data_IF_475242234838
#
_entry.id   IF_475242234838
#
_cell.length_a   1.000
_cell.length_b   1.000
_cell.length_c   1.000
_cell.angle_alpha   90.00
_cell.angle_beta   90.00
_cell.angle_gamma   90.00
#
_symmetry.space_group_name_H-M   'P 1'
#
loop_
_entity.id
_entity.type
_entity.pdbx_description
1 polymer ?
#
# COMPACT_ATOMS: atom_id res chain seq x y z
N UNK A 1 -5.04 -27.33 14.99
CA UNK A 1 -4.61 -25.86 16.07
C UNK A 1 -4.14 -24.54 14.85
N UNK A 2 -5.09 -23.62 15.21
CA UNK A 2 -5.10 -22.27 15.40
C UNK A 2 -3.35 -21.93 14.66
N UNK A 3 -3.43 -21.58 13.68
CA UNK A 3 -1.98 -21.35 13.21
C UNK A 3 -1.18 -20.10 14.32
N UNK A 4 -0.51 -19.82 14.89
CA UNK A 4 0.21 -18.59 15.90
C UNK A 4 0.23 -17.56 15.36
N UNK A 5 0.73 -17.82 13.87
CA UNK A 5 1.26 -16.69 12.65
C UNK A 5 0.03 -16.42 11.79
N UNK A 6 0.17 -15.09 11.15
CA UNK A 6 -0.20 -14.58 10.58
C UNK A 6 0.13 -14.07 9.30
N UNK A 7 0.90 -14.50 8.63
CA UNK A 7 1.57 -14.04 7.66
C UNK A 7 0.51 -12.85 6.34
N UNK A 8 1.57 -11.98 6.51
CA UNK A 8 0.96 -10.85 5.62
C UNK A 8 2.06 -10.44 4.45
N UNK A 9 1.45 -10.69 3.47
CA UNK A 9 2.12 -9.99 2.70
C UNK A 9 2.34 -8.32 1.53
N UNK A 10 3.06 -7.92 1.66
CA UNK A 10 3.26 -6.41 0.76
C UNK A 10 2.58 -6.26 -0.32
N UNK A 11 1.65 -6.03 -1.27
CA UNK A 11 1.12 -5.68 -2.16
C UNK A 11 1.04 -4.57 -2.88
N UNK A 12 2.38 -4.62 -4.09
CA UNK A 12 2.56 -3.53 -4.43
C UNK A 12 1.69 -2.93 -5.98
N UNK A 13 1.07 -1.53 -5.67
CA UNK A 13 -0.15 -1.43 -7.11
C UNK A 13 0.64 -1.37 -8.18
N UNK A 14 1.61 -1.05 -8.23
CA UNK A 14 2.36 -0.09 -9.43
C UNK A 14 2.71 -1.11 -10.65
N UNK A 15 1.39 -2.27 -10.79
CA UNK A 15 1.57 -3.03 -12.04
C UNK A 15 0.35 -2.72 -12.85
N UNK A 16 -0.07 -1.18 -13.02
CA UNK A 16 -1.18 -0.76 -13.85
C UNK A 16 -0.22 0.75 -14.27
N UNK A 17 -0.47 1.09 -15.34
CA UNK A 17 -0.26 2.29 -15.82
C UNK A 17 -1.18 3.71 -15.23
N UNK A 18 -0.46 4.50 -14.90
CA UNK A 18 -1.20 6.16 -14.31
C UNK A 18 -0.47 7.30 -15.11
N UNK A 19 -1.32 8.35 -15.50
CA UNK A 19 -0.73 9.59 -16.12
C UNK A 19 1.04 9.86 -15.53
N UNK A 20 0.94 10.34 -14.12
CA UNK A 20 1.80 10.46 -13.36
C UNK A 20 3.30 9.73 -13.97
N UNK A 21 3.66 8.18 -13.93
CA UNK A 21 3.90 7.30 -14.19
C UNK A 21 4.69 7.69 -15.58
N UNK A 22 3.80 7.51 -16.24
CA UNK A 22 3.58 7.24 -18.11
C UNK A 22 4.76 8.76 -18.32
N UNK A 23 4.03 10.18 -17.53
CA UNK A 23 5.17 11.22 -17.71
C UNK A 23 6.61 11.29 -17.29
N UNK A 24 6.74 10.68 -15.95
CA UNK A 24 7.87 10.73 -15.43
C UNK A 24 8.90 9.68 -16.12
N UNK A 25 8.16 8.33 -16.52
CA UNK A 25 9.46 7.11 -16.75
C UNK A 25 8.79 6.25 -18.00
N UNK A 26 8.34 7.35 -18.45
CA UNK A 26 8.20 7.10 -20.34
C UNK A 26 6.48 6.27 -20.35
N UNK A 27 5.98 6.16 -21.46
CA UNK A 27 4.82 5.99 -21.98
C UNK A 27 4.39 4.35 -21.47
N UNK A 28 3.60 3.89 -20.85
CA UNK A 28 3.25 2.49 -20.28
C UNK A 28 3.77 1.88 -19.71
N UNK A 29 4.40 2.87 -18.13
CA UNK A 29 5.43 2.45 -17.37
C UNK A 29 4.09 1.60 -16.41
N UNK A 30 5.34 0.62 -16.16
CA UNK A 30 4.67 -0.27 -14.79
C UNK A 30 6.15 -1.36 -13.98
N UNK A 31 6.22 -1.67 -13.37
CA UNK A 31 6.89 -2.38 -12.65
C UNK A 31 7.63 -3.57 -13.80
N UNK A 32 6.62 -3.97 -14.12
CA UNK A 32 6.95 -4.56 -15.60
C UNK A 32 8.03 -4.48 -16.24
N UNK A 33 7.72 -2.95 -16.51
CA UNK A 33 9.21 -2.52 -17.32
C UNK A 33 10.49 -2.60 -16.76
N UNK A 34 10.31 -2.43 -15.58
CA UNK A 34 11.99 -2.28 -14.88
C UNK A 34 11.98 -4.53 -14.69
N UNK A 35 11.13 -5.39 -14.44
CA UNK A 35 11.01 -6.74 -14.33
C UNK A 35 12.07 -7.21 -16.15
N UNK A 36 11.51 -6.45 -16.52
CA UNK A 36 12.14 -6.84 -18.42
C UNK A 36 13.26 -6.13 -18.32
N UNK A 37 14.07 -5.61 -18.14
CA UNK A 37 14.85 -4.70 -18.39
C UNK A 37 16.31 -5.01 -17.30
N UNK A 38 15.55 -6.01 -15.97
CA UNK A 38 16.61 -6.13 -15.48
C UNK A 38 17.76 -7.19 -16.14
N UNK A 39 18.98 -7.46 -15.38
CA UNK A 39 20.13 -8.12 -15.83
C UNK A 39 20.83 -8.46 -14.79
N UNK A 40 21.70 -9.75 -15.11
CA UNK A 40 22.52 -10.28 -14.34
C UNK A 40 23.96 -8.78 -13.48
N UNK A 41 23.66 -9.19 -12.23
CA UNK A 41 24.54 -7.67 -11.94
C UNK A 41 25.81 -8.65 -11.34
N UNK A 42 25.87 -9.68 -11.52
CA UNK A 42 27.05 -10.77 -11.44
C UNK A 42 27.09 -11.97 -11.91
N UNK A 43 28.31 -12.93 -12.32
CA UNK A 43 27.85 -14.13 -12.42
C UNK A 43 27.42 -14.85 -11.53
N UNK A 44 26.54 -16.02 -12.58
CA UNK A 44 24.66 -16.43 -11.14
C UNK A 44 24.02 -15.99 -10.90
N UNK A 45 24.17 -14.44 -11.26
CA UNK A 45 22.51 -13.51 -10.63
C UNK A 45 21.52 -14.07 -11.50
N UNK A 46 20.45 -14.90 -10.87
CA UNK A 46 18.95 -15.33 -11.76
C UNK A 46 18.40 -13.79 -12.18
N UNK A 47 18.67 -13.09 -13.17
CA UNK A 47 17.94 -12.36 -13.71
C UNK A 47 17.57 -11.98 -15.01
N UNK A 48 16.67 -11.94 -15.61
CA UNK A 48 14.88 -11.69 -14.98
C UNK A 48 14.34 -12.46 -13.98
N UNK A 49 13.66 -12.53 -13.04
CA UNK A 49 12.52 -13.39 -12.93
C UNK A 49 11.38 -13.20 -13.29
N UNK A 50 11.19 -14.24 -14.26
CA UNK A 50 9.94 -13.72 -14.96
C UNK A 50 8.94 -14.22 -14.93
N UNK A 51 7.52 -13.76 -14.56
CA UNK A 51 6.34 -14.08 -13.74
C UNK A 51 5.95 -14.96 -14.69
N UNK A 52 5.27 -15.95 -14.51
CA UNK A 52 3.94 -16.15 -15.15
C UNK A 52 3.44 -16.05 -16.15
N UNK A 53 3.07 -14.56 -15.62
CA UNK A 53 1.96 -13.82 -16.32
C UNK A 53 2.23 -12.06 -16.27
N UNK A 54 2.27 -11.38 -17.10
CA UNK A 54 2.49 -9.62 -16.84
C UNK A 54 1.19 -9.13 -16.48
N UNK A 55 0.81 -9.16 -15.68
CA UNK A 55 -0.73 -8.85 -15.60
C UNK A 55 -0.80 -7.37 -15.55
N UNK A 56 -2.11 -6.71 -15.07
CA UNK A 56 -3.08 -5.67 -14.91
C UNK A 56 -3.19 -5.61 -13.53
N UNK A 57 -3.44 -4.94 -12.68
CA UNK A 57 -3.72 -4.84 -11.02
C UNK A 57 -5.54 -4.07 -11.62
N UNK A 58 -5.45 -3.27 -12.54
CA UNK A 58 -6.67 -2.70 -12.84
C UNK A 58 -7.63 -3.94 -12.81
N UNK A 59 -8.06 -4.87 -13.25
CA UNK A 59 -8.61 -6.09 -13.34
C UNK A 59 -8.52 -7.13 -11.64
N UNK A 60 -9.85 -6.54 -11.00
CA UNK A 60 -10.29 -7.48 -9.99
C UNK A 60 -10.06 -9.04 -10.23
N UNK A 61 -10.03 -9.95 -11.52
CA UNK A 61 -9.49 -11.63 -11.80
C UNK A 61 -8.47 -11.63 -11.47
N UNK A 62 -7.27 -11.28 -11.58
CA UNK A 62 -6.21 -11.08 -11.34
C UNK A 62 -5.82 -11.25 -9.95
N UNK A 63 -6.48 -10.18 -9.29
CA UNK A 63 -6.05 -9.99 -7.98
C UNK A 63 -7.08 -11.14 -7.09
N UNK A 64 -8.21 -11.04 -7.63
CA UNK A 64 -8.91 -12.82 -6.94
C UNK A 64 -8.22 -14.10 -7.30
N UNK A 65 -7.31 -14.34 -8.23
CA UNK A 65 -6.63 -15.40 -8.73
C UNK A 65 -5.20 -15.33 -7.43
N UNK A 66 -4.65 -14.35 -7.35
CA UNK A 66 -3.67 -14.01 -6.38
C UNK A 66 -4.27 -14.34 -5.07
N UNK A 67 -5.36 -13.40 -4.76
CA UNK A 67 -5.53 -13.72 -3.49
C UNK A 67 -6.26 -15.67 -3.19
N UNK A 68 -6.66 -16.03 -4.04
CA UNK A 68 -6.54 -17.76 -3.98
C UNK A 68 -5.06 -18.22 -3.99
N UNK A 69 -4.35 -17.90 -4.91
CA UNK A 69 -3.02 -18.47 -4.50
C UNK A 69 -2.35 -18.47 -3.40
N UNK A 70 -2.59 -17.25 -2.99
CA UNK A 70 -1.84 -16.74 -1.70
C UNK A 70 -2.66 -17.56 -0.44
N UNK A 71 -3.58 -17.86 0.07
CA UNK A 71 -4.89 -18.28 0.44
C UNK A 71 -4.17 -19.55 0.33
N UNK A 72 -3.95 -20.38 -0.93
CA UNK A 72 -3.62 -21.72 -1.20
C UNK A 72 -2.10 -22.54 -0.37
N UNK A 73 -1.76 -21.48 -0.09
CA UNK A 73 -0.07 -21.21 -0.23
C UNK A 73 0.13 -20.94 1.68
N UNK A 74 -0.86 -20.53 2.26
CA UNK A 74 -0.67 -20.02 3.83
C UNK A 74 -1.14 -18.73 4.22
N UNK A 75 -1.00 -17.69 3.30
CA UNK A 75 -0.82 -16.25 3.49
C UNK A 75 -2.16 -15.99 4.47
N UNK A 76 -1.99 -15.11 5.70
CA UNK A 76 -3.12 -14.33 5.84
C UNK A 76 -4.44 -13.30 5.01
N UNK A 77 -2.91 -12.41 4.47
CA UNK A 77 -4.03 -11.56 3.96
C UNK A 77 -2.80 -10.89 3.22
N UNK A 78 -3.12 -10.23 2.43
CA UNK A 78 -2.44 -8.50 2.01
C UNK A 78 -2.21 -7.39 2.57
N UNK A 79 -0.97 -6.43 2.17
CA UNK A 79 -0.78 -4.97 3.06
C UNK A 79 -1.02 -4.34 1.54
N UNK A 80 -1.89 -3.58 1.12
CA UNK A 80 -1.44 -2.80 0.22
C UNK A 80 -1.05 -1.44 0.71
N UNK A 81 -0.04 -0.79 -0.39
CA UNK A 81 0.85 -0.17 -0.50
C UNK A 81 -0.51 1.24 -0.52
N UNK A 82 -0.09 1.94 0.14
CA UNK A 82 -1.42 3.50 -0.08
C UNK A 82 -0.44 4.88 -0.02
N UNK A 83 -0.56 5.18 -1.38
CA UNK A 83 0.15 6.15 -1.67
C UNK A 83 -0.81 7.53 -1.78
N UNK A 84 -0.45 8.47 -0.98
CA UNK A 84 -1.24 9.58 -0.30
C UNK A 84 -0.30 10.47 0.13
N UNK A 85 -0.78 11.76 -0.81
CA UNK A 85 -0.07 13.15 -0.68
C UNK A 85 -0.19 14.29 -0.35
N UNK A 86 -1.14 14.58 0.69
CA UNK A 86 -1.37 15.75 0.75
C UNK A 86 -2.68 16.46 -0.09
N UNK A 87 -3.80 14.92 0.00
CA UNK A 87 -4.41 15.55 -0.88
C UNK A 87 -4.85 14.86 -2.52
N UNK A 88 -3.46 14.27 -2.62
CA UNK A 88 -2.96 13.69 -4.13
C UNK A 88 -3.59 12.46 -3.77
N UNK A 89 -3.67 11.11 -4.53
CA UNK A 89 -4.06 9.95 -4.23
C UNK A 89 -3.08 9.41 -5.67
N UNK A 90 -2.28 8.64 -5.54
CA UNK A 90 -2.29 7.76 -6.76
C UNK A 90 -1.81 6.01 -6.21
N UNK A 91 -2.15 5.34 -7.77
CA UNK A 91 -1.90 3.85 -8.05
C UNK A 91 -2.81 3.28 -6.75
N UNK A 92 -4.20 3.86 -6.81
CA UNK A 92 -5.39 3.57 -5.64
C UNK A 92 -5.84 2.26 -6.41
N UNK A 93 -6.47 2.37 -8.04
CA UNK A 93 -7.09 1.62 -8.44
C UNK A 93 -7.33 0.28 -7.72
N UNK A 94 -5.74 -0.34 -7.78
CA UNK A 94 -6.14 -1.83 -7.46
C UNK A 94 -6.95 -1.77 -5.65
N UNK A 95 -6.68 -1.28 -4.78
CA UNK A 95 -7.19 -1.34 -3.66
C UNK A 95 -8.87 -0.40 -3.37
N UNK A 96 -8.73 -0.10 -4.33
CA UNK A 96 -10.45 0.26 -4.41
C UNK A 96 -11.13 -1.06 -5.27
N UNK A 97 -10.53 -1.43 -6.41
CA UNK A 97 -11.51 -2.61 -6.48
C UNK A 97 -11.43 -3.53 -5.93
N UNK A 98 -10.15 -4.07 -5.61
CA UNK A 98 -10.32 -4.96 -4.17
C UNK A 98 -11.24 -4.79 -3.41
N UNK A 99 -11.59 -3.69 -2.52
CA UNK A 99 -12.50 -3.21 -1.60
C UNK A 99 -13.82 -3.55 -2.27
N UNK A 100 -13.91 -3.40 -3.48
CA UNK A 100 -15.45 -3.25 -3.65
C UNK A 100 -15.82 -4.77 -4.82
N UNK A 101 -14.61 -5.21 -4.75
CA UNK A 101 -14.44 -6.86 -5.37
C UNK A 101 -15.33 -7.58 -4.18
N UNK A 102 -16.18 -8.85 -4.56
CA UNK A 102 -16.47 -10.28 -4.32
C UNK A 102 -15.17 -11.08 -3.33
N UNK A 103 -14.01 -10.80 -3.46
CA UNK A 103 -12.79 -11.07 -2.72
C UNK A 103 -12.75 -11.27 -1.84
N UNK A 104 -13.29 -12.78 -0.96
CA UNK A 104 -12.89 -12.52 0.56
C UNK A 104 -12.01 -13.21 0.61
N UNK A 105 -10.88 -11.98 0.73
CA UNK A 105 -9.64 -12.15 1.29
C UNK A 105 -8.87 -10.96 1.97
N UNK A 106 -8.54 -11.31 3.59
CA UNK A 106 -7.91 -9.88 4.24
C UNK A 106 -7.34 -9.11 4.02
N UNK A 107 -7.20 -8.06 4.36
CA UNK A 107 -6.12 -6.97 3.59
C UNK A 107 -6.24 -5.80 5.08
N UNK A 108 -4.81 -5.07 4.90
CA UNK A 108 -4.65 -3.94 5.40
C UNK A 108 -3.78 -2.60 4.57
N UNK A 109 -3.75 -1.55 5.12
CA UNK A 109 -2.93 -0.42 4.61
C UNK A 109 -1.80 -0.46 4.78
N UNK A 110 -0.82 0.31 3.70
CA UNK A 110 0.83 0.40 4.38
C UNK A 110 0.64 1.91 3.89
N UNK A 111 0.50 3.11 4.30
CA UNK A 111 1.34 4.12 4.46
C UNK A 111 2.36 4.64 3.25
N UNK A 112 2.60 4.60 2.36
CA UNK A 112 3.80 4.94 1.89
C UNK A 112 4.34 6.62 2.22
N UNK A 113 4.76 6.99 3.30
CA UNK A 113 4.19 7.99 3.50
C UNK A 113 6.00 9.44 3.44
N UNK A 114 7.10 8.50 2.33
CA UNK A 114 8.10 9.34 2.21
C UNK A 114 7.50 10.27 0.72
N UNK A 115 8.55 11.26 0.65
CA UNK A 115 8.49 11.88 -0.31
C UNK A 115 8.70 10.79 -2.39
N UNK A 116 8.29 11.52 -3.05
CA UNK A 116 8.03 10.34 -3.76
C UNK A 116 9.23 11.16 -4.78
N UNK A 117 10.83 10.59 -5.12
CA UNK A 117 11.49 11.17 -5.88
C UNK A 117 11.65 10.14 -7.20
N UNK A 118 12.32 11.14 -7.86
CA UNK A 118 12.91 10.09 -9.35
C UNK A 118 14.05 9.01 -8.58
N UNK A 119 14.81 9.47 -8.22
CA UNK A 119 15.72 8.40 -8.10
C UNK A 119 15.21 7.21 -6.57
N UNK A 120 15.39 6.10 -6.81
CA UNK A 120 15.13 4.66 -6.16
C UNK A 120 16.40 4.82 -4.52
N UNK A 121 17.50 6.05 -4.53
CA UNK A 121 18.34 6.39 -3.56
C UNK A 121 18.32 7.50 -2.53
N UNK A 122 16.95 7.99 -2.04
CA UNK A 122 16.40 8.34 -1.54
C UNK A 122 17.21 9.80 -1.07
N UNK A 123 17.64 10.25 -2.31
CA UNK A 123 18.59 11.60 -2.16
C UNK A 123 17.09 12.29 -2.83
N UNK A 124 17.18 13.45 -2.21
CA UNK A 124 15.91 14.46 -2.71
C UNK A 124 16.37 15.29 -4.09
N UNK A 125 16.79 14.77 -4.94
CA UNK A 125 17.55 15.65 -5.96
C UNK A 125 16.10 16.24 -6.93
N UNK A 126 15.32 14.68 -7.37
CA UNK A 126 14.07 15.79 -7.98
C UNK A 126 13.12 14.71 -7.38
N UNK A 127 12.04 15.96 -6.47
CA UNK A 127 11.02 15.33 -5.78
C UNK A 127 9.61 15.22 -6.74
N UNK A 128 9.08 14.18 -6.71
CA UNK A 128 7.62 14.51 -7.87
C UNK A 128 6.70 14.53 -7.15
N UNK A 129 5.98 13.84 -6.31
CA UNK A 129 5.38 14.23 -4.66
C UNK A 129 5.65 14.58 -3.95
N UNK A 130 5.56 15.34 -2.92
CA UNK A 130 6.11 15.79 -1.95
C UNK A 130 4.79 15.68 -0.63
N UNK A 131 5.60 14.93 0.70
CA UNK A 131 4.93 14.79 1.62
C UNK A 131 5.25 16.03 2.98
N UNK A 132 4.07 16.78 2.56
CA UNK A 132 4.04 17.83 3.90
C UNK A 132 3.21 17.92 4.89
N UNK A 133 4.00 17.75 5.91
CA UNK A 133 3.78 17.21 7.60
C UNK A 133 3.22 18.53 8.39
N UNK A 134 3.57 19.68 7.71
CA UNK A 134 2.89 20.61 8.32
C UNK A 134 1.79 21.42 7.73
N UNK A 135 1.48 20.51 6.67
CA UNK A 135 -0.08 20.78 6.15
C UNK A 135 -1.06 20.27 6.83
N UNK A 136 -2.04 21.89 6.99
CA UNK A 136 -3.16 21.70 8.02
C UNK A 136 -4.00 20.77 7.16
N UNK A 137 -4.94 20.41 8.51
CA UNK A 137 -5.80 19.43 8.10
C UNK A 137 -5.43 18.00 7.71
N UNK A 138 -3.75 17.56 7.56
CA UNK A 138 -3.39 16.29 6.83
C UNK A 138 -4.06 15.20 7.92
N UNK A 139 -3.91 15.36 8.98
CA UNK A 139 -3.84 14.12 9.89
C UNK A 139 -5.49 14.17 9.67
N UNK A 140 -6.60 14.97 9.25
CA UNK A 140 -8.21 14.55 9.05
C UNK A 140 -7.99 14.26 8.20
N UNK A 141 -7.80 14.66 6.93
CA UNK A 141 -8.30 13.88 5.66
C UNK A 141 -7.58 12.81 5.17
N UNK A 142 -6.49 12.53 6.16
CA UNK A 142 -5.83 11.34 5.84
C UNK A 142 -6.54 10.08 6.29
N UNK A 143 -7.08 10.42 7.70
CA UNK A 143 -8.11 9.19 8.30
C UNK A 143 -9.24 9.17 7.82
N UNK A 144 -9.95 10.07 7.54
CA UNK A 144 -11.26 10.58 6.38
C UNK A 144 -11.00 9.54 5.16
N UNK A 145 -9.98 9.38 4.60
CA UNK A 145 -10.29 8.84 3.03
C UNK A 145 -10.06 7.53 3.39
N UNK A 146 -9.58 6.71 4.28
CA UNK A 146 -9.06 5.60 4.65
C UNK A 146 -10.27 4.61 5.12
N UNK A 147 -10.90 5.78 6.51
CA UNK A 147 -11.87 4.89 6.95
C UNK A 147 -13.26 4.12 6.54
N UNK A 148 -13.53 3.86 4.99
CA UNK A 148 -14.41 2.97 4.81
C UNK A 148 -13.49 1.98 4.17
N UNK A 149 -12.54 2.18 3.94
CA UNK A 149 -11.11 0.73 4.04
C UNK A 149 -11.38 0.38 5.53
N UNK A 150 -11.03 0.67 6.83
CA UNK A 150 -11.04 0.49 7.92
C UNK A 150 -12.36 -0.40 8.25
N UNK A 151 -13.77 -0.04 8.05
CA UNK A 151 -14.88 -0.54 8.09
C UNK A 151 -15.06 -1.64 7.34
N UNK A 152 -14.31 -1.91 6.42
CA UNK A 152 -14.65 -3.05 5.53
C UNK A 152 -14.47 -4.41 6.27
N UNK A 153 -15.23 -5.06 6.46
CA UNK A 153 -15.15 -6.86 7.37
C UNK A 153 -14.17 -7.90 6.69
N UNK A 154 -13.60 -7.12 5.92
CA UNK A 154 -12.26 -8.04 5.52
C UNK A 154 -10.75 -7.48 6.19
N UNK A 155 -11.19 -6.47 6.71
CA UNK A 155 -9.99 -5.54 6.99
C UNK A 155 -9.54 -6.36 7.89
N UNK A 156 -8.34 -6.34 8.09
CA UNK A 156 -7.32 -7.18 9.35
C UNK A 156 -7.59 -6.32 10.29
N UNK A 157 -8.02 -6.45 11.38
CA UNK A 157 -7.97 -6.62 13.11
C UNK A 157 -6.78 -6.60 13.79
N UNK A 158 -6.07 -6.29 14.41
CA UNK A 158 -5.31 -6.97 15.89
C UNK A 158 -6.05 -6.44 16.78
N UNK A 159 -6.33 -6.90 18.03
CA UNK A 159 -7.13 -7.17 19.03
C UNK A 159 -8.63 -6.48 19.23
N UNK A 160 -8.93 -6.79 17.92
CA UNK A 160 -10.26 -6.04 17.81
C UNK A 160 -10.19 -4.56 16.61
N UNK A 161 -9.34 -4.13 16.71
CA UNK A 161 -8.74 -2.88 16.18
C UNK A 161 -8.12 -2.63 14.84
N UNK A 162 -8.62 -1.89 13.67
CA UNK A 162 -8.34 -1.74 12.31
C UNK A 162 -7.05 -1.88 12.51
N UNK A 163 -5.69 -2.40 11.86
CA UNK A 163 -4.55 -2.80 11.68
C UNK A 163 -4.31 -1.50 10.52
N UNK A 164 -3.04 -0.18 10.67
CA UNK A 164 -2.62 0.28 9.68
C UNK A 164 -1.19 0.61 9.89
N UNK A 165 -0.41 0.26 8.86
CA UNK A 165 1.28 0.55 8.86
C UNK A 165 1.46 1.44 8.49
N UNK A 166 2.64 2.19 9.03
CA UNK A 166 3.69 3.57 8.29
C UNK A 166 5.01 3.00 8.15
N UNK A 167 5.04 3.34 6.87
CA UNK A 167 6.39 2.60 5.97
C UNK A 167 7.99 3.27 7.24
N UNK A 168 8.08 4.88 7.06
CA UNK A 168 9.29 6.07 7.23
C UNK A 168 8.29 6.23 8.63
N UNK A 169 7.66 5.66 10.34
CA UNK A 169 7.28 6.49 11.18
C UNK A 169 8.45 7.61 11.55
N UNK A 170 9.72 7.67 11.69
CA UNK A 170 10.65 8.55 12.12
C UNK A 170 10.86 9.63 11.32
N UNK A 171 9.92 9.96 10.14
CA UNK A 171 9.86 11.03 9.24
C UNK A 171 8.53 11.70 9.99
N UNK A 172 7.93 11.71 10.67
CA UNK A 172 6.33 12.03 11.25
C UNK A 172 6.65 13.16 12.34
N UNK A 173 6.56 14.43 12.30
CA UNK A 173 7.03 15.22 13.57
C UNK A 173 5.39 14.68 14.15
N UNK A 174 6.08 15.22 15.68
CA UNK A 174 4.67 14.88 16.66
C UNK A 174 3.93 13.58 16.12
N UNK A 175 4.58 12.31 15.95
CA UNK A 175 3.87 11.04 15.96
C UNK A 175 2.81 10.65 16.40
N UNK A 176 2.96 10.90 17.79
CA UNK A 176 2.40 10.45 18.95
C UNK A 176 0.86 11.24 18.99
N UNK A 177 1.00 12.45 19.06
CA UNK A 177 -0.21 13.44 18.79
C UNK A 177 -0.70 13.28 17.05
N UNK A 178 -0.56 12.73 15.90
CA UNK A 178 -0.68 12.65 15.05
C UNK A 178 -2.22 10.90 14.92
N UNK A 179 -0.98 10.07 15.59
CA UNK A 179 -1.90 8.80 15.76
C UNK A 179 -3.02 9.08 16.99
N UNK A 180 -2.89 9.88 18.16
CA UNK A 180 -3.96 10.48 18.95
C UNK A 180 -5.05 10.86 18.37
N UNK A 181 -4.80 11.96 17.52
CA UNK A 181 -6.47 12.10 16.48
C UNK A 181 -6.62 11.53 15.90
N UNK A 182 -5.61 10.18 15.05
CA UNK A 182 -6.47 9.31 14.38
C UNK A 182 -6.98 8.13 15.00
N UNK A 183 -6.93 7.59 16.08
CA UNK A 183 -7.38 6.35 17.22
C UNK A 183 -9.22 7.64 17.29
N UNK A 184 -8.65 8.48 17.97
CA UNK A 184 -9.91 9.47 18.39
C UNK A 184 -11.10 9.60 17.12
N UNK A 185 -10.64 9.97 15.84
CA UNK A 185 -11.29 10.03 14.61
C UNK A 185 -11.90 8.63 14.72
N UNK A 186 -11.07 7.69 14.53
CA UNK A 186 -11.56 5.77 14.69
C UNK A 186 -12.80 6.19 15.25
N UNK A 187 -12.83 6.25 16.64
CA UNK A 187 -13.96 6.19 17.58
C UNK A 187 -14.85 7.10 17.67
N UNK A 188 -15.04 7.83 16.94
CA UNK A 188 -16.42 8.90 15.55
C UNK A 188 -17.02 7.71 15.42
N UNK A 189 -16.26 7.55 14.16
CA UNK A 189 -16.68 6.58 13.34
C UNK A 189 -17.25 5.25 13.39
N UNK A 190 -17.23 4.88 14.90
CA UNK A 190 -17.80 3.91 15.52
C UNK A 190 -16.51 2.57 15.50
N UNK A 191 -15.43 3.17 14.80
CA UNK A 191 -14.62 1.57 15.05
C UNK A 191 -14.00 1.74 16.64
N UNK A 192 -13.20 0.34 17.49
CA UNK A 192 -13.10 0.24 18.06
C UNK A 192 -11.87 0.87 18.39
N UNK A 193 -11.01 2.04 17.79
CA UNK A 193 -9.88 2.39 17.70
C UNK A 193 -8.58 2.01 16.68
N UNK A 194 -7.54 2.42 16.85
CA UNK A 194 -6.78 1.72 15.46
C UNK A 194 -5.55 1.50 15.98
N UNK A 195 -5.34 0.33 15.46
CA UNK A 195 -4.01 -0.37 15.93
C UNK A 195 -2.70 0.17 14.85
N UNK A 196 -1.55 0.52 15.31
CA UNK A 196 -0.24 1.08 14.68
C UNK A 196 0.54 0.43 14.78
N UNK A 197 1.14 -0.01 13.12
CA UNK A 197 2.77 -0.81 13.13
C UNK A 197 3.36 -0.05 12.10
N UNK A 198 4.97 -0.03 12.39
CA UNK A 198 5.65 0.67 12.05
C UNK A 198 6.58 -0.11 10.80
N UNK A 199 7.03 -0.32 9.92
CA UNK A 199 7.70 -0.86 8.77
C UNK A 199 8.99 -0.10 8.33
#
# INVERSE_FOLDING_TARGET
>A
MKNKIKPIAFYLPQYHTIPENDLWWGNGFTEWTNVKKAKPNFKGHYQPHIPNSYYDLTDPKVMKQQAELAQKYGLYGFCFYWYWFNGKQVLEKPVYNFKDSTIEFPYCLCWANENWTRTWDGQDHDVLLKQDYQKENLSHEFIERIIPFLKDKRYILYEGKPLLLIYKANIIPNIKELISKWRAEALKHGLKGLTIAAV
#
